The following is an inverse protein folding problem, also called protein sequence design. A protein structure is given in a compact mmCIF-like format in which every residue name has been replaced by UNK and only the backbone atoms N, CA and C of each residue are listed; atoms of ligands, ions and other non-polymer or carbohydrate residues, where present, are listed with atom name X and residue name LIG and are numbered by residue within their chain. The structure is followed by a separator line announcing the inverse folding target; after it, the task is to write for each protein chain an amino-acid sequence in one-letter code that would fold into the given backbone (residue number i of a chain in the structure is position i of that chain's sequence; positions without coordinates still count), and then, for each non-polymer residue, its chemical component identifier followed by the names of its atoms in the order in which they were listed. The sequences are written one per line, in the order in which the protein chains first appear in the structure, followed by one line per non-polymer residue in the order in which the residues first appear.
data_IF_743655158583
#
_entry.id   IF_743655158583
#
_cell.length_a   1.000
_cell.length_b   1.000
_cell.length_c   1.000
_cell.angle_alpha   90.00
_cell.angle_beta   90.00
_cell.angle_gamma   90.00
#
_symmetry.space_group_name_H-M   'P 1'
#
loop_
_entity.id
_entity.type
_entity.pdbx_description
1 polymer ?
#
# COMPACT_ATOMS: atom_id res chain seq x y z
N UNK A 1 0.42 -26.21 -15.31
CA UNK A 1 1.32 -25.27 -15.73
C UNK A 1 0.94 -23.95 -14.67
N UNK A 2 2.47 -23.57 -14.58
CA UNK A 2 2.20 -21.99 -13.25
C UNK A 2 1.59 -20.84 -14.30
N UNK A 3 0.79 -20.09 -14.32
CA UNK A 3 0.52 -18.96 -14.46
C UNK A 3 0.87 -18.06 -14.53
N UNK A 4 2.52 -17.79 -15.14
CA UNK A 4 3.45 -16.61 -14.78
C UNK A 4 2.60 -15.27 -14.45
N UNK A 5 1.36 -15.04 -14.89
CA UNK A 5 0.98 -13.44 -14.81
C UNK A 5 0.41 -13.98 -13.74
N UNK A 6 -0.22 -14.73 -12.86
CA UNK A 6 -1.16 -15.09 -11.93
C UNK A 6 -0.34 -14.94 -10.42
N UNK A 7 -0.31 -13.36 -9.46
CA UNK A 7 0.39 -12.80 -8.35
C UNK A 7 0.06 -14.07 -7.65
N UNK A 8 -0.98 -14.34 -7.29
CA UNK A 8 -1.31 -15.39 -6.03
C UNK A 8 -0.55 -16.67 -6.01
N UNK A 9 -0.56 -17.00 -7.34
CA UNK A 9 -0.43 -18.49 -8.00
C UNK A 9 2.00 -18.63 -7.35
N UNK A 10 2.31 -17.31 -7.45
CA UNK A 10 3.71 -16.94 -7.82
C UNK A 10 4.45 -17.07 -6.18
N UNK A 11 3.35 -16.17 -5.06
CA UNK A 11 3.72 -16.34 -3.91
C UNK A 11 3.13 -17.32 -2.98
N UNK A 12 2.23 -18.26 -3.14
CA UNK A 12 1.80 -19.41 -2.87
C UNK A 12 2.94 -20.79 -3.36
N UNK A 13 3.61 -20.52 -4.32
CA UNK A 13 4.93 -21.50 -4.74
C UNK A 13 5.96 -21.27 -3.21
N UNK A 14 6.21 -20.45 -2.56
CA UNK A 14 6.87 -20.03 -1.47
C UNK A 14 8.86 -20.10 -2.06
N UNK A 15 8.88 -19.90 -3.39
CA UNK A 15 10.08 -19.51 -4.04
C UNK A 15 10.60 -18.31 -4.30
N UNK A 16 11.03 -18.14 -2.83
CA UNK A 16 11.38 -16.49 -2.23
C UNK A 16 11.74 -16.69 -1.01
N UNK A 17 12.58 -15.80 -0.56
CA UNK A 17 13.36 -15.78 0.95
C UNK A 17 12.72 -14.54 1.70
N UNK A 18 12.48 -13.19 0.54
CA UNK A 18 12.03 -12.11 1.05
C UNK A 18 10.94 -11.78 0.10
N UNK A 19 9.79 -11.69 0.38
CA UNK A 19 8.65 -10.56 -0.02
C UNK A 19 8.71 -9.39 0.00
N UNK A 20 8.91 -8.58 -0.12
CA UNK A 20 9.21 -6.98 -0.43
C UNK A 20 7.84 -6.27 -1.14
N UNK A 21 6.50 -5.76 -0.11
CA UNK A 21 5.70 -5.61 -1.04
C UNK A 21 5.81 -4.10 -0.28
N UNK A 22 5.47 -3.34 -1.84
CA UNK A 22 5.49 -1.76 -2.02
C UNK A 22 3.75 -1.51 -2.17
N UNK A 23 3.49 -1.11 -0.84
CA UNK A 23 1.73 -0.50 -1.23
C UNK A 23 1.11 0.79 -2.31
N UNK A 24 0.08 0.24 -2.95
CA UNK A 24 -0.16 0.29 -4.44
C UNK A 24 1.00 0.81 -5.55
N UNK A 25 2.10 0.20 -5.37
CA UNK A 25 2.87 0.07 -6.29
C UNK A 25 2.47 0.35 -7.80
N UNK A 26 2.77 1.31 -8.42
CA UNK A 26 2.12 0.68 -9.89
C UNK A 26 3.57 0.26 -10.91
N UNK A 27 2.93 -0.30 -11.82
CA UNK A 27 4.19 -1.27 -12.55
C UNK A 27 4.91 -0.39 -13.66
N UNK A 28 4.39 0.71 -13.82
CA UNK A 28 4.85 1.53 -15.01
C UNK A 28 5.77 2.26 -14.17
N UNK A 29 5.47 2.98 -12.71
CA UNK A 29 6.26 3.91 -12.14
C UNK A 29 7.54 2.75 -11.84
N UNK A 30 7.15 1.68 -11.08
CA UNK A 30 8.18 0.83 -10.92
C UNK A 30 9.55 0.96 -12.01
N UNK A 31 8.54 0.02 -13.15
CA UNK A 31 9.68 0.28 -14.39
C UNK A 31 10.70 1.19 -14.36
N UNK A 32 10.31 2.60 -14.75
CA UNK A 32 10.71 3.51 -14.96
C UNK A 32 12.13 4.27 -13.76
N UNK A 33 11.88 3.97 -12.56
CA UNK A 33 12.64 4.04 -11.23
C UNK A 33 13.07 3.25 -10.92
N UNK A 34 13.36 1.78 -10.63
CA UNK A 34 13.70 0.85 -10.22
C UNK A 34 14.84 0.29 -11.00
N UNK A 35 16.63 1.06 -10.52
CA UNK A 35 17.37 0.76 -10.86
C UNK A 35 18.46 -0.48 -10.63
N UNK A 36 17.70 -1.23 -9.71
CA UNK A 36 18.35 -2.74 -9.23
C UNK A 36 18.19 -3.58 -10.74
N UNK A 37 19.52 -4.20 -10.32
CA UNK A 37 19.91 -5.45 -11.51
C UNK A 37 18.69 -6.94 -10.61
N UNK A 38 18.04 -6.74 -11.76
CA UNK A 38 17.46 -8.44 -11.61
C UNK A 38 15.95 -8.31 -12.85
N UNK A 39 15.59 -9.02 -12.43
CA UNK A 39 13.94 -9.51 -13.66
C UNK A 39 12.78 -9.11 -13.50
N UNK A 40 12.34 -8.12 -14.39
CA UNK A 40 10.97 -6.92 -14.31
C UNK A 40 10.31 -8.09 -14.92
N UNK A 41 8.91 -8.12 -14.40
CA UNK A 41 7.55 -8.89 -14.96
C UNK A 41 6.86 -8.47 -14.15
N UNK A 42 5.53 -8.19 -15.58
CA UNK A 42 4.45 -8.04 -14.97
C UNK A 42 3.19 -8.83 -14.36
N UNK A 43 2.55 -9.04 -13.32
CA UNK A 43 1.33 -10.14 -12.72
C UNK A 43 0.44 -9.02 -12.71
N UNK A 44 -0.82 -10.07 -12.60
CA UNK A 44 -1.93 -9.56 -11.67
C UNK A 44 -2.27 -9.57 -10.30
N UNK A 45 -2.33 -8.56 -9.77
CA UNK A 45 -2.92 -9.04 -8.03
C UNK A 45 -4.38 -9.21 -7.80
N UNK A 46 -4.32 -9.98 -6.93
CA UNK A 46 -5.58 -10.90 -6.47
C UNK A 46 -6.29 -9.93 -5.51
N UNK A 47 -5.94 -8.43 -5.77
CA UNK A 47 -6.46 -7.64 -5.07
C UNK A 47 -8.00 -7.07 -5.56
N UNK A 48 -8.32 -7.47 -6.20
CA UNK A 48 -9.44 -7.03 -7.07
C UNK A 48 -10.51 -8.71 -7.24
N UNK A 49 -9.95 -9.74 -6.66
CA UNK A 49 -10.57 -11.12 -6.77
C UNK A 49 -11.90 -10.84 -6.44
N UNK A 50 -12.21 -10.42 -5.26
CA UNK A 50 -13.31 -9.91 -4.22
C UNK A 50 -14.13 -8.47 -4.57
N UNK A 51 -15.44 -8.80 -4.81
CA UNK A 51 -16.19 -7.18 -4.64
C UNK A 51 -15.82 -6.72 -3.70
N UNK A 52 -15.54 -5.53 -4.00
CA UNK A 52 -14.80 -4.33 -3.15
C UNK A 52 -16.07 -3.84 -2.25
N UNK A 53 -17.47 -4.29 -2.27
CA UNK A 53 -18.54 -3.30 -1.60
C UNK A 53 -18.13 -3.54 0.27
N UNK A 54 -17.14 -4.30 0.41
CA UNK A 54 -17.27 -4.86 1.70
C UNK A 54 -15.55 -4.85 2.26
N UNK A 55 -14.29 -4.57 1.34
CA UNK A 55 -13.04 -5.25 1.78
C UNK A 55 -12.19 -4.27 0.91
N UNK A 56 -11.15 -3.28 1.48
CA UNK A 56 -10.12 -2.81 0.96
C UNK A 56 -9.24 -3.97 0.23
N UNK A 57 -9.17 -2.98 -0.47
CA UNK A 57 -7.75 -3.66 -1.45
C UNK A 57 -6.61 -4.78 -0.97
N UNK A 58 -6.20 -3.70 -0.39
CA UNK A 58 -4.85 -4.73 0.94
C UNK A 58 -5.60 -5.81 1.26
N UNK A 59 -6.46 -5.95 2.20
CA UNK A 59 -6.95 -6.84 2.87
C UNK A 59 -7.49 -7.71 1.72
N UNK A 60 -8.12 -7.92 0.90
CA UNK A 60 -8.48 -8.58 0.03
C UNK A 60 -7.63 -8.95 -0.70
N UNK A 61 -6.49 -8.81 -1.16
CA UNK A 61 -4.97 -9.05 -1.44
C UNK A 61 -4.57 -10.02 -0.55
N UNK A 62 -4.58 -9.77 1.23
CA UNK A 62 -3.96 -11.02 2.28
C UNK A 62 -4.87 -12.34 1.98
N UNK A 63 -6.38 -11.73 2.03
CA UNK A 63 -7.31 -13.02 2.24
C UNK A 63 -7.46 -13.97 1.26
N UNK A 64 -7.34 -13.43 -0.34
CA UNK A 64 -6.80 -14.04 -1.13
C UNK A 64 -5.73 -14.59 -1.61
N UNK A 65 -4.15 -14.74 -0.44
CA UNK A 65 -3.49 -15.35 -1.06
C UNK A 65 -3.37 -16.07 0.45
N UNK A 66 -3.37 -15.52 1.58
CA UNK A 66 -2.98 -16.30 3.02
C UNK A 66 -4.54 -17.12 3.54
N UNK A 67 -4.38 -18.38 3.50
CA UNK A 67 -5.89 -19.22 3.40
C UNK A 67 -5.14 -19.74 4.85
N UNK A 68 -3.55 -20.59 4.89
CA UNK A 68 -3.60 -20.97 6.13
C UNK A 68 -2.59 -20.90 6.48
N UNK A 69 -2.22 -21.67 7.26
CA UNK A 69 -0.87 -21.11 8.45
C UNK A 69 0.54 -21.20 7.72
N UNK A 70 2.04 -19.97 7.85
CA UNK A 70 2.83 -20.09 7.49
C UNK A 70 3.76 -19.92 8.78
N UNK A 71 3.69 -21.04 9.45
CA UNK A 71 5.18 -20.76 10.48
C UNK A 71 6.36 -20.65 10.26
N UNK A 72 6.76 -20.94 8.90
CA UNK A 72 8.03 -20.22 8.32
C UNK A 72 7.85 -18.72 7.83
N UNK A 73 7.04 -17.95 7.64
CA UNK A 73 6.91 -16.63 7.39
C UNK A 73 6.65 -15.97 8.75
N UNK A 74 7.99 -14.73 8.49
CA UNK A 74 7.38 -13.64 9.36
C UNK A 74 7.00 -12.10 8.47
N UNK A 75 6.25 -11.77 9.12
CA UNK A 75 5.74 -10.49 8.74
C UNK A 75 6.14 -8.95 9.42
N UNK A 76 6.76 -8.24 8.69
CA UNK A 76 6.94 -7.08 9.38
C UNK A 76 6.66 -5.61 8.40
N UNK A 77 5.30 -5.32 9.21
CA UNK A 77 4.30 -4.52 8.84
C UNK A 77 4.35 -2.99 9.24
N UNK A 78 4.49 -2.05 8.12
CA UNK A 78 4.08 -0.61 8.49
C UNK A 78 2.58 -0.22 8.08
N UNK A 79 1.55 -1.18 7.57
CA UNK A 79 0.24 -1.20 7.27
C UNK A 79 -0.69 -2.15 8.19
N UNK A 80 -1.64 -1.24 8.77
CA UNK A 80 -2.39 -1.76 10.33
C UNK A 80 -3.14 -2.96 9.62
N UNK A 81 -3.54 -3.21 8.37
CA UNK A 81 -4.44 -4.19 7.61
C UNK A 81 -4.20 -5.72 7.90
N UNK A 82 -2.50 -5.73 8.38
CA UNK A 82 -1.93 -7.25 8.73
C UNK A 82 -1.36 -7.06 10.48
N UNK A 83 -2.28 -6.96 11.21
CA UNK A 83 -1.55 -7.00 12.34
C UNK A 83 -1.36 -7.94 13.32
N UNK A 84 -0.56 -8.04 14.54
CA UNK A 84 -1.20 -9.24 15.80
C UNK A 84 -2.18 -9.19 16.70
N UNK A 85 -2.52 -7.84 16.43
CA UNK A 85 -3.92 -7.52 17.65
C UNK A 85 -5.07 -7.86 18.04
N UNK A 86 -5.64 -7.42 16.43
CA UNK A 86 -6.81 -7.24 15.99
C UNK A 86 -7.59 -8.02 14.22
N UNK A 87 -8.49 -8.31 14.63
CA UNK A 87 -9.24 -8.47 13.18
C UNK A 87 -8.99 -7.75 12.38
N UNK A 88 -8.69 -6.88 10.78
CA UNK A 88 -9.23 -6.60 10.31
C UNK A 88 -9.72 -6.58 9.35
N UNK A 89 -10.90 -6.04 8.75
CA UNK A 89 -11.97 -6.66 7.55
C UNK A 89 -12.02 -8.35 7.27
N UNK A 90 -12.32 -9.23 8.13
CA UNK A 90 -12.26 -10.63 8.61
C UNK A 90 -10.81 -11.57 8.83
N UNK A 91 -9.79 -10.72 8.58
CA UNK A 91 -8.36 -10.69 8.60
C UNK A 91 -7.63 -10.86 9.94
N UNK A 92 -7.16 -11.78 10.08
CA UNK A 92 -5.78 -12.78 11.34
C UNK A 92 -4.81 -12.18 11.19
N UNK A 93 -3.82 -11.86 11.24
CA UNK A 93 -2.39 -11.87 10.93
C UNK A 93 -1.83 -12.75 12.00
N UNK A 94 -2.15 -12.94 13.22
CA UNK A 94 -1.84 -13.88 13.73
C UNK A 94 -2.24 -15.86 13.54
N UNK A 95 -3.24 -15.98 12.68
CA UNK A 95 -3.76 -17.65 12.18
C UNK A 95 -3.11 -17.68 11.27
N UNK A 96 -1.95 -16.75 10.16
CA UNK A 96 -1.80 -17.02 8.73
C UNK A 96 0.08 -16.57 9.19
N UNK A 97 0.77 -16.08 9.87
CA UNK A 97 2.09 -15.78 9.84
C UNK A 97 2.71 -16.62 11.31
N UNK A 98 4.22 -16.78 11.04
CA UNK A 98 4.76 -17.48 12.33
C UNK A 98 4.81 -16.34 13.42
N UNK A 99 5.47 -15.13 12.30
CA UNK A 99 5.26 -13.97 13.76
C UNK A 99 4.63 -12.86 12.81
N UNK A 100 4.02 -11.88 13.60
CA UNK A 100 4.06 -10.32 12.83
C UNK A 100 4.31 -9.12 13.71
N UNK A 101 5.52 -8.48 13.28
CA UNK A 101 5.44 -7.61 13.65
C UNK A 101 4.98 -5.79 13.27
N UNK A 102 4.07 -5.39 14.43
CA UNK A 102 3.55 -4.41 13.85
C UNK A 102 4.29 -2.56 14.07
N UNK A 103 4.86 -2.80 13.19
CA UNK A 103 5.72 -1.32 12.63
C UNK A 103 4.73 -0.16 12.77
N UNK A 104 3.82 -0.28 12.14
CA UNK A 104 2.65 0.39 12.09
C UNK A 104 2.22 1.01 13.35
N UNK A 105 2.60 0.83 14.48
CA UNK A 105 2.60 0.98 16.04
C UNK A 105 3.64 1.19 16.69
N UNK A 106 4.46 0.90 16.32
CA UNK A 106 5.79 0.71 17.35
C UNK A 106 6.92 2.47 16.86
N UNK A 107 6.66 2.08 15.36
CA UNK A 107 7.70 3.55 14.80
C UNK A 107 7.07 4.34 13.48
N UNK A 108 5.50 4.63 14.57
CA UNK A 108 4.90 5.50 13.55
C UNK A 108 5.43 7.02 13.56
N UNK A 109 5.51 7.62 12.41
CA UNK A 109 6.04 8.97 12.63
C UNK A 109 4.99 9.75 12.79
N UNK A 110 4.60 10.41 13.71
CA UNK A 110 3.63 11.61 13.60
C UNK A 110 3.23 12.67 12.78
N UNK A 111 4.92 13.27 12.46
CA UNK A 111 4.97 14.01 11.23
C UNK A 111 4.63 13.86 10.33
N UNK A 112 4.63 12.88 9.62
CA UNK A 112 4.13 12.36 8.31
C UNK A 112 3.05 11.32 8.26
N UNK A 113 3.01 10.65 9.78
CA UNK A 113 1.42 10.16 9.83
C UNK A 113 1.53 8.69 8.79
N UNK A 114 2.96 8.16 9.22
CA UNK A 114 3.09 6.90 8.34
C UNK A 114 4.20 6.08 9.30
N UNK A 115 4.99 5.25 9.21
CA UNK A 115 6.08 4.58 9.35
C UNK A 115 6.81 4.85 7.49
N UNK A 116 8.06 5.29 7.91
CA UNK A 116 9.25 6.16 7.20
C UNK A 116 9.69 4.40 6.34
N UNK A 117 9.81 4.53 5.42
CA UNK A 117 10.90 3.35 4.64
C UNK A 117 12.17 3.22 5.61
N UNK A 118 12.72 4.00 6.07
CA UNK A 118 13.62 3.99 6.50
C UNK A 118 13.71 3.20 7.91
N UNK A 119 12.91 3.43 8.26
CA UNK A 119 12.43 2.76 9.98
C UNK A 119 12.23 1.35 9.26
N UNK A 120 11.37 1.03 8.70
CA UNK A 120 10.60 -0.38 8.61
C UNK A 120 12.68 -0.90 7.86
N UNK A 121 13.17 -0.43 7.19
CA UNK A 121 14.68 -0.99 6.29
C UNK A 121 15.40 -1.65 7.71
N UNK A 122 15.54 -0.39 8.77
CA UNK A 122 16.38 -0.50 9.60
C UNK A 122 16.16 -1.68 10.73
N UNK A 123 14.94 -1.74 10.82
CA UNK A 123 14.10 -2.55 12.09
C UNK A 123 14.23 -4.04 11.63
N UNK A 124 13.91 -4.31 10.25
CA UNK A 124 13.74 -5.42 8.97
C UNK A 124 15.33 -5.90 9.51
N UNK A 125 16.75 -5.40 8.80
CA UNK A 125 17.76 -5.73 9.05
C UNK A 125 18.25 -6.61 10.52
N UNK A 126 17.75 -5.85 11.84
CA UNK A 126 17.45 -6.18 13.01
C UNK A 126 17.04 -8.10 12.98
N UNK A 127 15.57 -8.17 12.72
CA UNK A 127 14.51 -9.08 13.19
C UNK A 127 15.10 -10.22 11.76
N UNK A 128 15.75 -9.71 10.39
CA UNK A 128 16.20 -11.08 9.68
C UNK A 128 17.98 -11.85 10.31
N UNK A 129 18.35 -10.86 10.83
CA UNK A 129 19.76 -11.22 11.49
C UNK A 129 19.57 -12.03 12.60
N UNK A 130 18.55 -11.92 13.55
CA UNK A 130 17.57 -12.60 14.59
C UNK A 130 17.24 -14.14 14.31
N UNK A 131 16.48 -13.99 12.96
CA UNK A 131 15.82 -15.07 12.57
C UNK A 131 16.62 -15.55 11.14
N UNK A 132 17.16 -16.00 10.56
CA UNK A 132 17.94 -16.24 9.48
C UNK A 132 17.65 -17.22 8.89
N UNK A 133 16.87 -18.22 9.23
CA UNK A 133 16.19 -19.44 8.90
C UNK A 133 14.65 -18.87 8.63
N UNK A 134 14.07 -17.73 8.15
CA UNK A 134 12.61 -17.46 8.13
C UNK A 134 12.76 -16.73 6.99
N UNK A 135 11.75 -16.83 6.18
CA UNK A 135 11.08 -16.18 5.24
C UNK A 135 10.55 -14.30 5.65
N UNK A 136 10.97 -13.88 4.97
CA UNK A 136 10.26 -12.77 4.83
C UNK A 136 9.44 -11.89 4.60
N UNK A 137 8.24 -11.25 4.67
CA UNK A 137 7.64 -10.44 4.51
C UNK A 137 7.55 -8.97 4.83
N UNK A 138 8.46 -7.69 4.01
CA UNK A 138 8.61 -6.69 4.12
C UNK A 138 7.58 -5.59 3.86
N UNK A 139 6.65 -4.98 4.52
CA UNK A 139 5.37 -4.31 3.80
C UNK A 139 5.74 -3.02 3.94
N UNK A 140 6.05 -2.02 3.10
CA UNK A 140 6.24 -0.77 3.34
C UNK A 140 5.01 -0.34 2.47
N UNK A 141 4.64 0.79 3.32
CA UNK A 141 3.45 1.53 2.77
C UNK A 141 3.77 2.80 1.93
N UNK A 142 4.72 3.05 1.20
CA UNK A 142 5.85 3.66 0.04
C UNK A 142 5.18 2.87 -1.44
N UNK A 143 5.02 3.50 -2.03
CA UNK A 143 4.52 4.42 -2.81
C UNK A 143 3.32 5.29 -2.07
N UNK A 144 2.50 4.51 -1.75
CA UNK A 144 1.18 4.82 -1.59
C UNK A 144 1.23 6.43 -0.39
N UNK A 145 0.07 6.82 -0.15
CA UNK A 145 -0.15 7.68 0.81
C UNK A 145 0.01 7.46 2.22
N UNK A 146 0.56 8.66 2.62
CA UNK A 146 0.89 9.94 2.95
C UNK A 146 2.11 10.36 1.66
N UNK A 147 1.82 11.47 1.08
CA UNK A 147 3.01 11.80 0.35
C UNK A 147 3.64 12.70 1.01
N UNK A 148 4.92 11.76 1.18
CA UNK A 148 6.12 12.58 2.26
C UNK A 148 6.93 13.63 1.75
N UNK A 149 6.78 14.35 0.47
CA UNK A 149 6.78 15.61 -0.11
C UNK A 149 6.43 16.53 0.27
N UNK A 150 4.72 16.24 0.60
CA UNK A 150 3.95 17.46 0.70
C UNK A 150 3.46 17.45 2.52
N UNK A 151 4.47 16.66 3.16
CA UNK A 151 4.16 16.89 4.67
C UNK A 151 2.88 16.22 5.38
N UNK A 152 2.83 16.54 6.64
CA UNK A 152 1.65 15.74 7.24
C UNK A 152 0.06 15.91 5.98
N UNK A 153 -0.50 15.26 5.81
CA UNK A 153 -1.79 15.50 5.46
C UNK A 153 -3.05 16.21 5.97
N UNK A 154 -3.96 17.53 5.92
CA UNK A 154 -4.63 18.28 6.34
C UNK A 154 -5.84 17.39 7.16
N UNK A 155 -5.92 15.70 6.67
CA UNK A 155 -7.11 14.88 7.14
C UNK A 155 -6.64 15.08 8.73
N UNK A 156 -5.95 15.00 9.73
CA UNK A 156 -5.49 15.15 10.84
C UNK A 156 -6.46 15.57 11.67
N UNK A 157 -7.16 14.88 12.32
CA UNK A 157 -8.72 15.20 13.27
C UNK A 157 -8.35 15.87 14.47
N UNK A 158 -8.56 17.63 14.25
CA UNK A 158 -9.02 17.49 15.64
C UNK A 158 -10.64 16.94 16.16
N UNK A 159 -9.97 16.27 17.24
CA UNK A 159 -11.02 15.61 17.81
C UNK A 159 -12.66 16.42 18.17
N UNK A 160 -13.29 16.22 17.29
CA UNK A 160 -14.55 17.02 17.02
C UNK A 160 -15.60 16.04 18.11
N UNK A 161 -16.53 16.65 18.55
CA UNK A 161 -17.65 15.47 19.50
C UNK A 161 -18.76 15.04 18.45
N UNK A 162 -18.94 13.67 19.28
CA UNK A 162 -19.44 12.60 18.30
C UNK A 162 -20.67 12.60 17.82
N UNK A 163 -21.74 13.18 19.01
CA UNK A 163 -23.01 12.44 18.99
C UNK A 163 -24.12 13.41 17.56
N UNK A 164 -23.51 14.54 17.02
CA UNK A 164 -24.48 14.90 15.87
C UNK A 164 -24.04 14.79 14.80
N UNK A 165 -23.12 15.13 14.46
CA UNK A 165 -22.09 14.88 13.48
C UNK A 165 -22.14 13.71 12.55
N UNK A 166 -22.57 12.07 12.98
CA UNK A 166 -22.39 10.94 12.43
C UNK A 166 -22.94 10.24 11.18
N UNK A 167 -24.45 11.05 11.19
CA UNK A 167 -25.42 10.79 10.53
C UNK A 167 -24.67 11.95 9.02
N UNK A 168 -24.55 13.17 9.52
CA UNK A 168 -24.48 14.43 8.76
C UNK A 168 -22.91 14.20 7.76
N UNK A 169 -21.85 13.39 8.33
CA UNK A 169 -21.05 12.79 7.66
C UNK A 169 -21.08 11.63 6.81
N UNK A 170 -21.92 10.40 7.60
CA UNK A 170 -22.53 9.33 6.33
C UNK A 170 -22.88 10.03 5.07
N UNK A 171 -24.13 10.68 5.32
CA UNK A 171 -24.80 11.46 4.38
C UNK A 171 -23.77 12.36 3.26
N UNK A 172 -23.17 13.35 3.89
CA UNK A 172 -22.08 13.89 3.09
C UNK A 172 -20.88 12.68 2.55
N UNK A 173 -20.44 11.74 3.21
CA UNK A 173 -19.61 10.73 2.63
C UNK A 173 -20.19 10.15 1.25
N UNK A 174 -21.68 9.60 1.04
CA UNK A 174 -22.89 9.15 0.49
C UNK A 174 -22.55 9.97 -1.04
N UNK A 175 -23.13 11.34 -0.56
CA UNK A 175 -23.22 12.88 -1.61
C UNK A 175 -22.21 12.41 -2.45
N UNK A 176 -20.95 12.46 -1.51
CA UNK A 176 -19.46 12.92 -2.41
C UNK A 176 -19.16 11.49 -3.04
N UNK A 177 -18.95 10.32 -2.50
CA UNK A 177 -19.33 9.38 -3.18
C UNK A 177 -20.06 9.03 -4.39
N UNK A 178 -21.32 9.26 -4.60
CA UNK A 178 -22.26 9.35 -5.96
C UNK A 178 -21.60 10.89 -6.79
N UNK A 179 -21.16 11.90 -5.93
CA UNK A 179 -20.79 12.69 -7.13
C UNK A 179 -19.69 12.12 -7.59
N UNK A 180 -18.90 11.53 -7.13
CA UNK A 180 -17.16 10.98 -7.49
C UNK A 180 -17.53 10.06 -9.01
N UNK A 181 -18.54 8.98 -8.31
CA UNK A 181 -18.83 8.31 -9.54
C UNK A 181 -19.24 9.21 -10.88
N UNK A 182 -20.36 10.28 -10.92
CA UNK A 182 -20.69 11.17 -11.86
C UNK A 182 -19.83 11.68 -12.41
N UNK A 183 -18.91 12.73 -11.77
CA UNK A 183 -18.05 13.98 -12.04
C UNK A 183 -16.21 13.47 -12.23
N UNK A 184 -16.01 12.33 -11.39
CA UNK A 184 -14.94 11.81 -11.24
C UNK A 184 -14.12 12.84 -10.00
N UNK A 185 -12.99 12.23 -9.30
CA UNK A 185 -12.61 12.49 -8.12
C UNK A 185 -12.08 14.17 -8.11
N UNK A 186 -11.26 14.21 -9.38
CA UNK A 186 -10.81 15.69 -9.64
C UNK A 186 -11.95 16.82 -9.37
N UNK A 187 -12.58 16.72 -10.25
CA UNK A 187 -13.96 17.45 -9.81
C UNK A 187 -14.61 17.23 -8.68
N UNK A 188 -14.87 16.59 -8.24
CA UNK A 188 -15.60 16.60 -6.72
C UNK A 188 -14.73 17.18 -5.67
N UNK A 189 -13.31 16.94 -5.76
CA UNK A 189 -12.16 17.57 -4.78
C UNK A 189 -12.04 19.01 -5.03
N UNK A 190 -11.92 19.61 -5.94
CA UNK A 190 -12.20 21.30 -6.89
C UNK A 190 -13.45 21.78 -6.23
N UNK A 191 -14.58 21.01 -6.07
CA UNK A 191 -15.88 21.38 -5.73
C UNK A 191 -15.99 21.46 -4.51
N UNK A 192 -15.71 20.61 -3.67
CA UNK A 192 -15.64 20.75 -1.99
C UNK A 192 -14.64 21.65 -1.62
N UNK A 193 -13.44 22.13 -2.49
CA UNK A 193 -12.33 23.31 -2.07
C UNK A 193 -13.22 24.70 -2.27
N UNK A 194 -14.39 24.16 -3.67
CA UNK A 194 -14.79 25.66 -3.52
C UNK A 194 -15.72 26.11 -2.58
N UNK A 195 -16.39 25.18 -2.05
CA UNK A 195 -17.59 25.10 -0.59
C UNK A 195 -16.61 25.34 0.40
N UNK A 196 -15.33 24.84 0.51
CA UNK A 196 -14.72 25.37 1.96
C UNK A 196 -14.58 23.92 3.09
N UNK A 197 -15.31 23.12 2.12
CA UNK A 197 -15.38 21.42 3.08
C UNK A 197 -13.75 21.23 3.26
N UNK A 198 -13.36 20.13 4.02
CA UNK A 198 -11.84 19.43 4.44
C UNK A 198 -11.97 18.72 3.94
N UNK A 199 -10.77 17.71 3.39
CA UNK A 199 -10.42 16.84 2.50
C UNK A 199 -10.81 15.52 3.38
N UNK A 200 -10.91 14.46 2.48
CA UNK A 200 -11.80 13.22 2.84
C UNK A 200 -10.91 12.49 3.17
N UNK A 201 -9.66 12.52 2.36
CA UNK A 201 -8.46 11.35 2.45
C UNK A 201 -7.07 12.15 2.23
N UNK A 202 -6.08 11.61 2.75
CA UNK A 202 -4.93 12.06 2.44
C UNK A 202 -4.35 12.72 0.65
N UNK A 203 -5.53 12.15 0.12
CA UNK A 203 -5.24 11.88 -1.38
C UNK A 203 -5.79 12.76 -1.99
N UNK A 204 -7.28 13.20 -1.29
CA UNK A 204 -7.99 15.00 -1.49
C UNK A 204 -7.00 15.68 -1.14
N UNK A 205 -6.46 15.77 0.04
CA UNK A 205 -5.73 17.02 0.62
C UNK A 205 -4.16 17.09 -0.33
N UNK A 206 -3.83 15.88 -0.79
CA UNK A 206 -2.25 16.19 -2.10
C UNK A 206 -3.04 16.65 -3.26
N UNK A 207 -4.01 16.49 -3.71
CA UNK A 207 -4.90 16.95 -4.77
C UNK A 207 -4.90 18.56 -4.31
N UNK A 208 -5.60 18.85 -3.64
CA UNK A 208 -6.11 20.45 -3.57
C UNK A 208 -4.68 20.91 -3.35
N UNK A 209 -3.70 20.66 -2.85
CA UNK A 209 -2.26 21.28 -2.91
C UNK A 209 -1.17 21.42 -3.92
N UNK A 210 -1.78 20.16 -4.86
CA UNK A 210 -0.05 20.21 -5.76
C UNK A 210 -1.43 20.11 -7.15
N UNK A 211 -2.46 19.77 -7.27
CA UNK A 211 -2.90 19.49 -8.25
C UNK A 211 -2.89 17.83 -8.70
N UNK A 212 -3.15 17.22 -10.03
CA UNK A 212 -2.78 16.11 -10.65
C UNK A 212 -1.14 15.67 -10.93
N UNK A 213 -0.32 17.00 -11.38
CA UNK A 213 0.87 16.56 -11.91
C UNK A 213 1.46 16.53 -10.77
N UNK A 214 1.35 17.48 -9.70
CA UNK A 214 1.79 17.24 -8.52
C UNK A 214 2.06 16.24 -7.64
N UNK A 215 0.69 15.53 -7.50
CA UNK A 215 0.45 13.99 -7.61
C UNK A 215 1.04 13.12 -7.37
N UNK A 216 1.54 13.02 -8.86
CA UNK A 216 2.34 11.95 -9.60
C UNK A 216 3.62 12.22 -9.01
N UNK A 217 4.08 13.17 -8.78
CA UNK A 217 5.23 13.94 -8.39
C UNK A 217 5.63 13.16 -6.97
N UNK A 218 4.20 13.78 -6.49
CA UNK A 218 4.56 13.49 -5.26
C UNK A 218 4.37 11.76 -4.94
N UNK A 219 3.66 11.11 -5.54
CA UNK A 219 3.94 9.61 -5.56
C UNK A 219 5.49 9.16 -5.73
N UNK A 220 6.01 9.35 -6.92
CA UNK A 220 7.08 9.19 -7.52
C UNK A 220 8.25 9.45 -6.45
N UNK A 221 8.32 10.91 -5.60
CA UNK A 221 9.26 10.99 -4.94
C UNK A 221 8.80 10.03 -3.11
N UNK A 222 7.83 9.61 -2.97
CA UNK A 222 7.77 8.32 -2.06
C UNK A 222 8.62 7.06 -2.84
N UNK A 223 7.92 7.17 -4.02
CA UNK A 223 8.97 5.52 -4.56
C UNK A 223 10.53 5.51 -4.53
N UNK A 224 10.74 6.44 -4.71
CA UNK A 224 12.27 6.89 -5.10
C UNK A 224 12.56 6.57 -3.43
N UNK A 225 12.25 7.44 -2.33
CA UNK A 225 12.37 6.93 -1.28
C UNK A 225 12.57 5.61 -0.61
N UNK A 226 11.71 5.40 -0.99
CA UNK A 226 11.45 3.77 -0.49
C UNK A 226 13.00 3.07 -1.54
N UNK A 227 12.80 3.10 -2.24
CA UNK A 227 13.93 2.36 -3.63
C UNK A 227 15.00 2.91 -2.31
N UNK A 228 15.00 4.10 -2.39
CA UNK A 228 16.76 4.24 -1.52
C UNK A 228 16.75 3.05 -0.77
N UNK A 229 15.93 3.14 0.18
CA UNK A 229 15.64 3.06 1.57
C UNK A 229 16.21 1.42 1.44
N UNK A 230 15.58 0.73 0.06
CA UNK A 230 16.40 -0.93 -0.17
C UNK A 230 17.12 -0.87 -0.67
N UNK A 231 18.28 0.33 -1.37
CA UNK A 231 19.58 0.34 -1.39
C UNK A 231 20.22 -0.38 -0.09
N UNK A 232 19.95 0.05 0.86
CA UNK A 232 20.68 -0.42 1.97
C UNK A 232 19.99 -2.04 2.71
N UNK A 233 19.21 -2.03 2.37
CA UNK A 233 18.53 -3.01 2.71
C UNK A 233 18.89 -4.78 1.50
N UNK A 234 18.63 -4.41 0.22
CA UNK A 234 19.05 -5.70 -0.56
C UNK A 234 20.63 -6.26 -0.56
N UNK A 235 21.69 -5.22 -0.66
CA UNK A 235 22.99 -5.83 -0.17
C UNK A 235 23.47 -6.73 0.82
N UNK A 236 22.41 -6.64 2.30
CA UNK A 236 22.70 -7.65 3.64
C UNK A 236 21.61 -9.05 3.19
N UNK A 237 20.63 -8.47 2.19
CA UNK A 237 20.25 -9.74 2.13
C UNK A 237 20.89 -11.04 1.19
N UNK A 238 20.55 -12.40 1.23
CA UNK A 238 21.11 -13.35 0.82
C UNK A 238 19.79 -14.61 0.73
N UNK A 239 19.68 -15.12 -0.69
CA UNK A 239 18.67 -15.79 -1.79
C UNK A 239 18.10 -15.25 -2.49
N UNK A 240 16.57 -15.13 -2.15
CA UNK A 240 15.85 -14.82 -3.41
C UNK A 240 14.59 -13.62 -2.74
N UNK A 241 15.54 -12.39 -3.73
CA UNK A 241 14.35 -11.32 -3.05
C UNK A 241 13.46 -11.26 -4.16
N UNK A 242 12.19 -10.90 -3.83
CA UNK A 242 10.89 -10.48 -4.80
C UNK A 242 10.65 -9.04 -4.36
N UNK A 243 10.46 -8.19 -5.51
CA UNK A 243 9.76 -6.78 -4.78
C UNK A 243 8.78 -6.84 -5.93
N UNK A 244 7.31 -6.65 -5.05
CA UNK A 244 5.94 -6.65 -5.54
C UNK A 244 5.08 -5.21 -5.00
N UNK A 245 4.04 -5.67 -5.22
CA UNK A 245 3.05 -4.39 -4.79
C UNK A 245 1.36 -5.64 -4.43
N UNK A 246 0.67 -5.04 -3.62
CA UNK A 246 -0.53 -5.96 -2.97
C UNK A 246 -1.37 -5.33 -4.25
N UNK A 247 -1.47 -3.67 -4.84
CA UNK A 247 -2.06 -3.00 -5.71
C UNK A 247 -1.83 -2.02 -6.29
N UNK A 248 -2.43 -1.56 -7.42
CA UNK A 248 -1.92 0.05 -8.19
C UNK A 248 -2.57 0.98 -7.36
N UNK A 249 -2.46 2.15 -8.58
CA UNK A 249 -2.93 3.59 -7.71
C UNK A 249 -3.28 4.19 -9.16
N UNK A 250 -4.12 4.79 -9.12
CA UNK A 250 -5.23 5.94 -9.99
C UNK A 250 -4.38 6.92 -9.43
N UNK A 251 -3.70 8.09 -10.27
CA UNK A 251 -2.63 8.90 -10.24
C UNK A 251 -3.69 10.05 -11.84
N UNK A 252 -4.65 10.25 -12.02
CA UNK A 252 -5.22 10.47 -12.87
C UNK A 252 -6.41 10.08 -13.96
N UNK A 253 -6.17 9.26 -14.42
CA UNK A 253 -6.99 8.18 -15.82
C UNK A 253 -8.42 8.35 -15.24
N UNK A 254 -8.84 9.03 -16.48
CA UNK A 254 -10.12 9.35 -16.25
C UNK A 254 -10.68 10.24 -14.99
N UNK A 255 -9.77 11.05 -14.76
CA UNK A 255 -9.78 12.45 -13.43
C UNK A 255 -10.10 11.35 -12.41
N UNK A 256 -9.90 10.17 -12.12
CA UNK A 256 -9.83 9.08 -10.93
C UNK A 256 -8.40 9.28 -10.71
N UNK A 257 -8.34 9.17 -9.04
CA UNK A 257 -7.74 9.18 -8.08
C UNK A 257 -7.92 8.14 -7.05
N UNK A 258 -6.57 7.47 -6.69
CA UNK A 258 -6.41 6.42 -5.64
C UNK A 258 -7.35 4.86 -6.82
N UNK A 259 -6.97 3.93 -5.36
CA UNK A 259 -7.77 2.80 -5.67
C UNK A 259 -9.09 1.92 -5.83
N UNK A 260 -10.01 2.94 -5.16
CA UNK A 260 -11.69 3.06 -4.49
C UNK A 260 -12.23 2.32 -6.11
N UNK A 261 -11.76 1.85 -7.01
CA UNK A 261 -12.31 1.43 -8.57
C UNK A 261 -11.81 -0.16 -8.76
N UNK A 262 -12.98 -0.39 -9.32
CA UNK A 262 -12.95 -1.96 -10.16
C UNK A 262 -12.72 -1.90 -11.95
N UNK A 263 -11.85 -3.14 -12.37
CA UNK A 263 -11.71 -3.39 -14.09
C UNK A 263 -10.80 -2.74 -14.52
N UNK A 264 -9.87 -1.78 -13.61
CA UNK A 264 -8.67 -0.81 -14.27
C UNK A 264 -7.75 -1.70 -14.71
N UNK A 265 -6.75 -1.81 -15.22
CA UNK A 265 -5.67 -2.59 -15.52
C UNK A 265 -4.82 -1.99 -14.79
N UNK A 266 -4.47 -0.57 -14.43
CA UNK A 266 -3.41 0.06 -13.01
C UNK A 266 -3.59 0.05 -12.26
N UNK A 267 -4.44 -0.44 -11.52
CA UNK A 267 -4.89 -1.01 -10.39
C UNK A 267 -4.64 -2.51 -10.02
N UNK A 268 -4.79 -3.79 -10.72
CA UNK A 268 -4.34 -4.98 -10.76
C UNK A 268 -3.21 -5.95 -11.02
N UNK A 269 -2.62 -4.65 -12.48
CA UNK A 269 -1.50 -5.05 -12.83
C UNK A 269 0.17 -4.46 -12.68
N UNK A 270 1.08 -5.36 -11.41
CA UNK A 270 1.72 -4.96 -10.81
C UNK A 270 3.41 -5.36 -11.20
N UNK A 271 4.14 -4.97 -10.74
CA UNK A 271 5.68 -5.17 -10.59
C UNK A 271 5.54 -6.45 -9.76
N UNK A 272 6.31 -7.65 -10.45
CA UNK A 272 7.04 -8.75 -9.81
C UNK A 272 8.30 -8.57 -10.65
N UNK A 273 9.63 -8.52 -9.40
CA UNK A 273 10.47 -8.14 -9.68
C UNK A 273 11.73 -8.82 -8.65
N UNK A 274 12.52 -9.78 -9.13
CA UNK A 274 13.37 -10.65 -8.78
C UNK A 274 15.07 -10.34 -8.84
N UNK A 275 15.19 -10.58 -8.08
CA UNK A 275 16.69 -10.68 -7.85
C UNK A 275 17.33 -11.61 -6.72
N UNK A 276 18.28 -12.50 -7.66
CA UNK A 276 19.23 -13.60 -7.02
C UNK A 276 20.53 -13.21 -6.39
N UNK A 277 20.81 -13.57 -5.00
CA UNK A 277 21.77 -13.09 -4.55
C UNK A 277 22.60 -14.36 -3.92
#
# INVERSE_FOLDING_TARGET
MINKKDQKQLIKQKDWDYLIILDACRYDYFKENCDFEGDLYRVDSPAFDRKRDEIAPTSSWYINIFEDMNEDIYHVSSHPRVNSKTPVEGFKGWEHFGKVYDLWDTEWDEKFGTVLPEDLTEKSKGFIRENPEKKFILHYMQPHTPYLSLGPPATKKKKEPESRTSLWRKLRNKTVSTARKCIGDKVAVDLMGLFGLPPLSPMDDALRKVGTEGVKKAYRDNLLRVLDSLETLVPVLSGKIVLTSDHGELLGENGRFGHDFEGQKTLVEVPWFVIEK
#
